data_IF_964887500535
#
_entry.id   IF_964887500535
#
_cell.length_a   1.000
_cell.length_b   1.000
_cell.length_c   1.000
_cell.angle_alpha   90.00
_cell.angle_beta   90.00
_cell.angle_gamma   90.00
#
_symmetry.space_group_name_H-M   'P 1'
#
loop_
_entity.id
_entity.type
_entity.pdbx_description
1 polymer ?
#
# COMPACT_ATOMS: atom_id res chain seq x y z
N UNK A 1 -2.17 -7.05 2.09
CA UNK A 1 -1.87 -5.90 2.52
C UNK A 1 -0.84 -5.76 2.69
N UNK A 2 0.37 -7.32 3.12
CA UNK A 2 1.81 -7.44 3.81
C UNK A 2 2.48 -6.55 2.50
N UNK A 3 2.56 -6.79 0.99
CA UNK A 3 3.23 -6.32 0.13
C UNK A 3 2.90 -5.06 -0.10
N UNK A 4 1.68 -4.36 0.32
CA UNK A 4 1.07 -2.82 -0.02
C UNK A 4 1.95 -2.01 0.95
N UNK A 5 1.96 -2.42 2.24
CA UNK A 5 2.86 -1.55 3.52
C UNK A 5 3.96 -1.84 3.33
N UNK A 6 4.39 -2.97 3.09
CA UNK A 6 6.24 -3.30 2.75
C UNK A 6 6.66 -2.16 1.91
N UNK A 7 5.97 -1.77 0.56
CA UNK A 7 6.52 -0.89 -0.16
C UNK A 7 6.53 0.80 0.05
N UNK A 8 4.88 1.02 0.88
CA UNK A 8 5.41 2.09 1.54
C UNK A 8 6.28 2.31 2.80
N UNK A 9 6.76 1.47 3.24
CA UNK A 9 7.19 1.78 4.43
C UNK A 9 8.70 1.61 3.63
N UNK A 10 9.19 1.18 2.90
CA UNK A 10 10.28 1.05 2.30
C UNK A 10 10.93 2.23 1.12
N UNK A 11 9.66 2.89 1.19
CA UNK A 11 9.87 4.60 0.51
C UNK A 11 10.64 5.84 1.85
N UNK A 12 10.65 5.27 2.75
CA UNK A 12 10.96 5.95 4.38
C UNK A 12 12.31 5.68 4.14
N UNK A 13 13.36 7.00 3.80
CA UNK A 13 14.68 6.86 4.01
C UNK A 13 15.26 6.19 5.11
N UNK A 14 14.49 6.36 6.45
CA UNK A 14 14.84 6.30 7.79
C UNK A 14 15.03 4.16 7.89
N UNK A 15 14.24 3.89 7.18
CA UNK A 15 13.99 2.45 7.29
C UNK A 15 15.07 1.90 6.50
N UNK A 16 15.68 0.87 7.02
CA UNK A 16 16.87 0.30 7.02
C UNK A 16 16.41 -1.50 6.48
N UNK A 17 15.38 -1.65 6.60
CA UNK A 17 15.11 -3.37 6.69
C UNK A 17 13.66 -3.14 6.52
N UNK A 18 12.89 -3.81 5.20
CA UNK A 18 11.04 -3.68 5.65
C UNK A 18 10.98 -5.33 4.87
N UNK A 19 10.28 -5.92 5.32
CA UNK A 19 9.95 -7.64 5.24
C UNK A 19 8.77 -8.31 5.90
N UNK A 20 7.87 -8.87 5.17
CA UNK A 20 6.71 -9.84 5.58
C UNK A 20 7.14 -11.17 5.53
N UNK A 21 6.59 -11.72 6.09
CA UNK A 21 6.59 -13.53 5.71
C UNK A 21 4.95 -13.95 6.38
N UNK A 22 4.54 -14.86 5.73
CA UNK A 22 2.76 -15.67 5.94
C UNK A 22 3.56 -16.90 6.19
N UNK A 23 3.81 -17.36 8.11
CA UNK A 23 4.39 -18.81 8.61
C UNK A 23 3.55 -19.98 7.81
N UNK A 24 2.14 -19.78 7.82
CA UNK A 24 1.37 -21.16 7.06
C UNK A 24 0.32 -20.63 6.38
N UNK A 25 -0.08 -20.87 4.81
CA UNK A 25 -0.80 -20.73 4.58
C UNK A 25 -2.35 -20.86 4.77
N UNK A 26 -2.66 -21.81 6.32
CA UNK A 26 -3.62 -21.70 6.81
C UNK A 26 -4.29 -20.89 7.74
N UNK A 27 -3.07 -19.99 8.05
CA UNK A 27 -3.09 -19.23 9.16
C UNK A 27 -3.09 -17.88 8.16
N UNK A 28 -4.20 -16.93 8.75
CA UNK A 28 -4.62 -15.76 8.19
C UNK A 28 -3.52 -14.75 9.10
N UNK A 29 -2.40 -14.78 9.16
CA UNK A 29 -1.47 -13.95 9.54
C UNK A 29 -0.32 -13.75 8.85
N UNK A 30 0.45 -11.99 9.45
CA UNK A 30 1.40 -11.89 8.55
C UNK A 30 2.01 -11.40 9.70
N UNK A 31 3.73 -11.91 9.32
CA UNK A 31 4.72 -11.27 10.27
C UNK A 31 5.46 -10.20 9.54
N UNK A 32 5.08 -8.74 10.32
CA UNK A 32 6.20 -7.87 9.76
C UNK A 32 7.22 -7.17 10.72
N UNK A 33 8.42 -7.20 10.15
CA UNK A 33 10.06 -6.69 10.64
C UNK A 33 10.47 -5.66 9.54
N UNK A 34 10.44 -5.16 10.69
CA UNK A 34 11.04 -3.34 10.40
C UNK A 34 12.08 -3.27 10.92
N UNK A 35 13.42 -2.47 10.57
CA UNK A 35 14.51 -1.95 10.89
C UNK A 35 14.57 -0.55 10.67
N UNK A 36 14.52 0.28 11.43
CA UNK A 36 15.37 1.91 11.42
C UNK A 36 16.39 1.87 11.66
N UNK A 37 17.39 3.02 10.94
CA UNK A 37 18.37 4.16 11.55
C UNK A 37 18.42 4.53 12.76
N UNK A 38 19.69 4.44 13.21
CA UNK A 38 19.47 5.33 14.34
C UNK A 38 19.10 5.74 15.49
N UNK A 39 18.25 4.57 15.77
CA UNK A 39 17.28 4.02 17.40
C UNK A 39 15.88 4.99 16.94
N UNK A 40 15.52 5.50 15.95
CA UNK A 40 14.21 5.81 15.45
C UNK A 40 13.03 4.76 16.19
N UNK A 41 12.04 5.07 15.85
CA UNK A 41 10.48 4.38 16.09
C UNK A 41 10.07 3.72 15.07
N UNK A 42 10.46 2.00 15.20
CA UNK A 42 9.84 1.04 13.89
C UNK A 42 8.11 1.63 13.77
N UNK A 43 7.59 1.91 14.51
CA UNK A 43 5.99 2.37 15.33
C UNK A 43 5.33 3.59 14.32
N UNK A 44 6.45 4.65 14.75
CA UNK A 44 6.24 5.64 14.19
C UNK A 44 5.91 5.61 12.55
N UNK A 45 6.96 4.87 12.28
CA UNK A 45 7.51 4.11 10.66
C UNK A 45 6.13 4.18 10.00
N UNK A 46 5.88 2.86 10.76
CA UNK A 46 4.77 1.98 10.57
C UNK A 46 3.34 2.80 10.26
N UNK A 47 3.22 3.91 11.19
CA UNK A 47 1.65 4.51 11.35
C UNK A 47 2.11 5.56 9.88
N UNK A 48 2.96 6.21 9.83
CA UNK A 48 3.02 7.22 8.60
C UNK A 48 2.63 6.41 7.52
N UNK A 49 3.37 4.83 7.28
CA UNK A 49 3.24 4.49 5.88
C UNK A 49 2.04 4.30 6.21
N UNK A 50 1.05 3.69 7.18
CA UNK A 50 -0.37 3.18 6.97
C UNK A 50 -1.23 5.03 6.15
N UNK A 51 -0.76 5.65 6.99
CA UNK A 51 -1.65 6.96 6.62
C UNK A 51 -1.46 7.15 5.26
N UNK A 52 -0.02 7.54 4.77
CA UNK A 52 0.42 7.61 3.57
C UNK A 52 -0.27 6.43 2.45
N UNK A 53 -0.51 5.48 2.68
CA UNK A 53 -1.00 4.44 2.14
C UNK A 53 -2.90 4.60 1.94
N UNK A 54 -3.42 5.12 2.76
CA UNK A 54 -4.69 5.65 3.35
C UNK A 54 -4.99 5.93 1.86
N UNK A 55 -4.02 7.52 1.67
CA UNK A 55 -4.15 8.86 0.75
C UNK A 55 -3.99 8.75 -0.80
N UNK A 56 -3.13 7.64 -1.06
CA UNK A 56 -2.59 6.46 -1.78
C UNK A 56 -4.33 6.19 -2.67
N UNK A 57 -4.80 5.66 -1.62
CA UNK A 57 -6.53 4.87 -2.20
C UNK A 57 -7.50 5.91 -2.20
N UNK A 58 -7.33 6.91 -1.47
CA UNK A 58 -8.07 8.18 -1.69
C UNK A 58 -7.82 8.91 -2.75
N UNK A 59 -6.40 8.82 -3.61
CA UNK A 59 -6.24 9.97 -4.36
C UNK A 59 -6.72 8.85 -5.75
N UNK A 60 -6.42 7.29 -5.61
CA UNK A 60 -7.08 6.60 -7.01
C UNK A 60 -8.47 6.57 -6.91
N UNK A 61 -8.89 6.45 -6.08
CA UNK A 61 -10.66 5.95 -5.98
C UNK A 61 -11.01 7.62 -6.64
N UNK A 62 -10.88 9.20 -5.75
CA UNK A 62 -11.08 10.39 -6.74
C UNK A 62 -10.74 10.45 -8.27
N UNK A 63 -9.59 9.78 -8.64
CA UNK A 63 -9.28 9.80 -10.15
C UNK A 63 -10.12 8.82 -11.07
N UNK A 64 -10.43 7.88 -10.52
CA UNK A 64 -11.15 6.63 -11.01
C UNK A 64 -12.68 7.45 -10.91
N UNK A 65 -13.39 7.56 -9.86
CA UNK A 65 -14.51 8.46 -10.18
C UNK A 65 -14.76 9.79 -10.86
N UNK A 66 -13.70 10.86 -11.39
CA UNK A 66 -13.53 11.86 -12.33
C UNK A 66 -13.57 11.30 -13.58
N UNK A 67 -12.72 10.07 -13.91
CA UNK A 67 -12.44 9.59 -15.06
C UNK A 67 -13.96 8.90 -16.01
N UNK A 68 -14.61 8.03 -14.69
CA UNK A 68 -16.00 7.60 -15.33
C UNK A 68 -16.57 8.98 -15.27
N UNK A 69 -17.17 10.02 -14.85
CA UNK A 69 -17.88 10.55 -15.28
C UNK A 69 -17.70 11.54 -16.57
N UNK A 70 -16.02 11.75 -16.78
CA UNK A 70 -16.01 11.84 -17.87
C UNK A 70 -16.44 11.17 -19.29
N UNK A 71 -16.42 9.93 -18.97
CA UNK A 71 -16.76 9.09 -19.83
C UNK A 71 -16.02 8.88 -21.12
N UNK A 72 -14.81 9.05 -20.84
CA UNK A 72 -13.53 9.32 -21.76
C UNK A 72 -12.67 7.92 -22.16
N UNK A 73 -13.86 6.56 -21.88
CA UNK A 73 -13.44 5.10 -21.95
C UNK A 73 -13.63 4.44 -22.85
N UNK A 74 -13.18 3.71 -23.50
CA UNK A 74 -13.43 2.79 -24.73
C UNK A 74 -14.81 2.10 -24.32
N UNK A 75 -15.99 1.89 -24.89
CA UNK A 75 -16.65 1.27 -25.03
C UNK A 75 -17.18 0.17 -26.04
N UNK A 76 -17.07 -1.20 -25.75
CA UNK A 76 -16.57 -2.12 -26.57
C UNK A 76 -18.12 -2.89 -26.78
N UNK A 77 -19.19 -2.48 -27.83
CA UNK A 77 -20.16 -2.40 -27.98
C UNK A 77 -20.34 -3.89 -29.09
N UNK A 78 -20.51 -5.04 -28.32
CA UNK A 78 -20.75 -6.49 -28.67
C UNK A 78 -22.06 -6.20 -30.05
N UNK A 79 -21.37 -6.37 -31.41
CA UNK A 79 -22.45 -6.23 -32.40
C UNK A 79 -23.11 -8.15 -32.96
N UNK A 80 -24.31 -7.97 -32.47
CA UNK A 80 -25.37 -8.75 -32.37
C UNK A 80 -25.22 -9.32 -34.19
#
# INVERSE_FOLDING_TARGET
MGNALRWMIMKNPKVQFCGYSVPHPSENLIQLRIQMFDGLSSLNALLEALDNLDGVCESVEERYLTSIQEGRYERWEEKS
#
